data_IF_312544570037
#
_entry.id   IF_312544570037
#
_cell.length_a   1.000
_cell.length_b   1.000
_cell.length_c   1.000
_cell.angle_alpha   90.00
_cell.angle_beta   90.00
_cell.angle_gamma   90.00
#
_symmetry.space_group_name_H-M   'P 1'
#
loop_
_entity.id
_entity.type
_entity.pdbx_description
1 polymer ?
#
# COMPACT_ATOMS: atom_id res chain seq x y z
N UNK A 1 -16.40 7.41 -17.17
CA UNK A 1 -16.21 7.83 -15.84
C UNK A 1 -16.47 7.29 -15.17
N UNK A 2 -15.57 5.96 -14.24
CA UNK A 2 -15.65 4.80 -12.99
C UNK A 2 -15.50 5.69 -12.17
N UNK A 3 -16.57 5.97 -11.12
CA UNK A 3 -16.51 6.38 -9.66
C UNK A 3 -15.40 6.11 -8.96
N UNK A 4 -14.24 6.67 -8.73
CA UNK A 4 -13.35 6.29 -7.70
C UNK A 4 -14.50 6.88 -6.41
N UNK A 5 -14.67 5.34 -5.82
CA UNK A 5 -15.01 5.10 -4.63
C UNK A 5 -13.69 6.04 -3.35
N UNK A 6 -14.00 7.02 -3.07
CA UNK A 6 -13.48 7.59 -2.04
C UNK A 6 -14.10 6.58 -0.58
N UNK A 7 -13.05 5.70 -0.13
CA UNK A 7 -13.81 5.52 1.34
C UNK A 7 -13.59 5.98 2.18
N UNK A 8 -13.88 6.82 3.39
CA UNK A 8 -13.73 7.20 4.14
C UNK A 8 -13.01 7.10 5.47
N UNK A 9 -12.03 5.61 4.81
CA UNK A 9 -11.65 5.39 6.80
C UNK A 9 -10.18 5.52 5.96
N UNK A 10 -9.38 5.60 5.27
CA UNK A 10 -7.95 5.75 4.91
C UNK A 10 -7.25 6.03 6.03
N UNK A 11 -7.75 7.32 7.22
CA UNK A 11 -6.84 7.48 7.70
C UNK A 11 -7.13 6.42 8.86
N UNK A 12 -8.04 5.91 9.29
CA UNK A 12 -8.49 5.41 10.19
C UNK A 12 -7.40 4.01 10.41
N UNK A 13 -7.49 3.05 9.32
CA UNK A 13 -6.67 2.08 8.89
C UNK A 13 -5.44 2.21 8.53
N UNK A 14 -4.63 3.61 7.99
CA UNK A 14 -2.88 4.19 7.94
C UNK A 14 -3.02 4.15 10.05
N UNK A 15 -3.72 4.98 10.79
CA UNK A 15 -3.36 5.00 12.06
C UNK A 15 -3.72 3.52 12.73
N UNK A 16 -3.97 2.45 12.46
CA UNK A 16 -4.34 1.48 12.87
C UNK A 16 -2.73 0.03 12.66
N UNK A 17 -2.30 0.30 11.07
CA UNK A 17 -1.14 -0.01 10.65
C UNK A 17 0.21 0.81 11.03
N UNK A 18 0.22 1.46 11.62
CA UNK A 18 1.08 2.81 12.43
C UNK A 18 1.10 1.84 13.78
N UNK A 19 0.22 1.90 14.24
CA UNK A 19 0.01 1.18 15.79
C UNK A 19 0.39 -0.36 15.92
N UNK A 20 0.23 -1.27 14.99
CA UNK A 20 0.49 -2.41 14.70
C UNK A 20 2.21 -2.45 14.49
N UNK A 21 3.06 -1.82 14.04
CA UNK A 21 4.17 -1.82 13.45
C UNK A 21 4.67 -0.99 14.55
N UNK A 22 4.61 -0.58 15.21
CA UNK A 22 5.08 -0.34 16.89
C UNK A 22 5.84 -1.33 17.86
N UNK A 23 4.98 -2.47 17.76
CA UNK A 23 4.97 -3.25 18.76
C UNK A 23 5.15 -5.12 18.29
N UNK A 24 5.96 -5.22 16.94
CA UNK A 24 5.92 -6.61 16.51
C UNK A 24 6.28 -6.32 15.13
N UNK A 25 7.23 -7.17 15.09
CA UNK A 25 7.71 -7.88 13.83
C UNK A 25 6.33 -8.11 12.10
N UNK A 26 5.98 -7.94 11.52
CA UNK A 26 5.51 -7.37 10.75
C UNK A 26 5.97 -8.52 9.35
N UNK A 27 5.12 -9.30 8.98
CA UNK A 27 5.06 -9.65 7.16
C UNK A 27 3.94 -8.94 6.28
N UNK A 28 4.93 -8.10 5.23
CA UNK A 28 4.56 -7.49 4.57
C UNK A 28 4.00 -8.35 3.21
N UNK A 29 3.48 -7.97 2.60
CA UNK A 29 3.00 -8.96 1.32
C UNK A 29 2.80 -8.17 0.58
N UNK A 30 3.54 -7.71 -0.50
CA UNK A 30 2.95 -7.29 -1.68
C UNK A 30 2.92 -7.54 -3.08
N UNK A 31 1.22 -8.14 -3.79
CA UNK A 31 0.98 -8.78 -4.46
C UNK A 31 0.73 -7.71 -5.77
N UNK A 32 0.82 -8.15 -7.02
CA UNK A 32 0.55 -7.44 -8.12
C UNK A 32 -0.06 -8.15 -9.51
N UNK A 33 -1.73 -7.33 -9.53
CA UNK A 33 -2.81 -8.43 -10.33
C UNK A 33 -2.61 -7.78 -11.58
N UNK A 34 -2.01 -8.52 -12.21
CA UNK A 34 -2.49 -7.79 -13.91
C UNK A 34 -3.44 -8.17 -14.66
N UNK A 35 -4.22 -7.76 -15.68
CA UNK A 35 -4.69 -8.22 -16.56
C UNK A 35 -5.00 -9.89 -17.05
N UNK A 36 -3.73 -9.83 -17.49
CA UNK A 36 -3.23 -10.99 -18.62
C UNK A 36 -2.94 -11.76 -17.97
N UNK A 37 -2.63 -12.14 -16.46
CA UNK A 37 -1.44 -12.64 -15.90
C UNK A 37 -2.25 -13.45 -14.25
N UNK A 38 -2.32 -14.39 -14.07
CA UNK A 38 -2.42 -14.85 -12.77
C UNK A 38 -1.65 -14.22 -11.91
N UNK A 39 -1.81 -13.79 -10.39
CA UNK A 39 -1.23 -13.20 -9.63
C UNK A 39 -0.38 -13.73 -8.79
N UNK A 40 0.92 -13.08 -8.86
CA UNK A 40 2.32 -13.93 -8.22
C UNK A 40 2.46 -12.88 -6.97
N UNK A 41 2.89 -13.07 -5.61
CA UNK A 41 3.65 -12.40 -5.35
C UNK A 41 4.82 -12.21 -5.03
N UNK A 42 5.08 -10.41 -5.55
CA UNK A 42 6.11 -9.91 -5.91
C UNK A 42 6.98 -9.87 -4.80
N UNK A 43 6.78 -8.79 -3.89
CA UNK A 43 7.64 -9.55 -2.50
C UNK A 43 6.73 -9.61 -1.18
N UNK A 44 8.00 -10.85 -0.58
CA UNK A 44 7.29 -10.83 0.87
C UNK A 44 8.55 -10.83 2.03
N UNK A 45 8.71 -9.56 2.58
CA UNK A 45 9.28 -8.86 3.45
C UNK A 45 8.80 -9.50 5.22
N UNK A 46 9.30 -10.19 5.80
CA UNK A 46 9.28 -10.01 7.51
C UNK A 46 10.53 -9.42 7.92
N UNK A 47 9.94 -8.28 8.83
CA UNK A 47 11.16 -7.38 9.14
C UNK A 47 10.43 -6.36 9.96
N UNK A 48 11.17 -5.83 11.35
CA UNK A 48 10.99 -4.88 12.14
C UNK A 48 10.77 -3.86 11.53
N UNK A 49 9.35 -3.34 11.81
CA UNK A 49 8.69 -1.80 10.69
C UNK A 49 9.33 -0.80 11.74
N UNK A 50 10.31 -0.19 11.47
CA UNK A 50 10.65 1.33 12.00
C UNK A 50 9.66 1.88 12.24
N UNK A 51 8.95 2.16 10.93
CA UNK A 51 8.04 3.42 11.02
C UNK A 51 7.06 3.55 9.48
N UNK A 52 6.32 3.80 9.78
CA UNK A 52 4.82 3.93 8.05
C UNK A 52 5.03 5.25 8.12
N UNK A 53 4.96 6.24 7.45
CA UNK A 53 4.81 7.70 7.30
C UNK A 53 4.16 7.96 5.81
N UNK A 54 2.97 8.74 5.88
CA UNK A 54 2.42 9.38 4.43
C UNK A 54 2.90 10.92 4.36
N UNK A 55 3.40 11.39 3.12
CA UNK A 55 3.13 12.04 2.77
C UNK A 55 2.42 12.78 1.53
N UNK A 56 2.20 13.97 1.14
CA UNK A 56 1.93 14.31 0.49
C UNK A 56 3.19 15.00 -0.70
N UNK A 57 3.68 14.91 -1.71
CA UNK A 57 4.60 15.05 -2.37
C UNK A 57 4.06 15.33 -4.00
N UNK A 58 4.18 16.94 -4.32
CA UNK A 58 3.64 16.99 -5.92
C UNK A 58 5.05 16.71 -7.00
N UNK A 59 4.54 16.57 -7.83
CA UNK A 59 3.73 15.77 -8.57
C UNK A 59 3.26 14.38 -8.60
N UNK A 60 3.41 13.57 -7.32
CA UNK A 60 3.53 12.62 -7.23
C UNK A 60 2.11 11.77 -5.99
N UNK A 61 1.27 13.13 -5.62
CA UNK A 61 0.51 12.42 -4.91
C UNK A 61 0.30 12.11 -3.72
N UNK A 62 0.09 11.26 -2.87
CA UNK A 62 0.00 10.39 -1.41
C UNK A 62 1.52 9.53 -1.90
N UNK A 63 2.35 9.88 -1.71
CA UNK A 63 3.39 8.57 -1.25
C UNK A 63 3.21 7.64 0.45
N UNK A 64 3.57 6.57 0.32
CA UNK A 64 3.73 5.86 1.33
C UNK A 64 4.93 5.32 1.33
N UNK A 65 5.07 5.39 2.54
CA UNK A 65 6.68 5.03 2.97
C UNK A 65 6.65 3.98 4.24
N UNK A 66 7.59 2.58 4.10
CA UNK A 66 7.84 1.69 5.09
C UNK A 66 8.99 1.24 5.24
N UNK A 67 9.71 2.33 6.41
CA UNK A 67 10.88 2.22 7.00
C UNK A 67 11.11 0.62 7.21
N UNK A 68 12.48 -0.18 7.51
CA UNK A 68 12.51 -1.24 8.13
C UNK A 68 14.33 -1.21 8.51
N UNK A 69 14.92 -1.47 9.43
CA UNK A 69 16.70 -1.39 9.14
C UNK A 69 17.20 -2.17 8.48
N UNK A 70 16.63 -3.35 7.36
CA UNK A 70 17.69 -3.25 6.29
C UNK A 70 17.02 -2.61 5.08
N UNK A 71 15.76 -1.76 4.86
CA UNK A 71 15.46 -1.36 3.46
C UNK A 71 14.36 -0.47 3.94
N UNK A 72 13.95 0.09 2.71
CA UNK A 72 12.95 1.47 2.52
C UNK A 72 12.14 0.83 1.15
N UNK A 73 10.86 0.62 1.82
CA UNK A 73 9.75 0.39 0.39
C UNK A 73 8.72 1.45 0.33
N UNK A 74 8.70 2.68 -1.04
CA UNK A 74 8.18 3.48 -0.93
C UNK A 74 6.63 3.26 -2.46
N UNK A 75 5.89 3.69 -2.39
CA UNK A 75 4.83 3.66 -3.06
C UNK A 75 3.93 4.70 -3.28
N UNK A 76 3.70 4.90 -4.88
CA UNK A 76 2.82 6.29 -5.39
C UNK A 76 1.93 6.23 -5.50
N UNK A 77 1.14 7.47 -5.47
CA UNK A 77 -0.20 7.87 -6.35
C UNK A 77 0.17 8.55 -7.95
N UNK A 78 1.15 8.90 -8.04
CA UNK A 78 1.40 9.05 -9.43
C UNK A 78 0.69 8.87 -10.66
N UNK A 79 0.93 7.30 -10.55
CA UNK A 79 0.32 6.26 -12.11
C UNK A 79 -0.95 5.34 -11.33
N UNK A 80 -1.50 5.69 -10.23
CA UNK A 80 -2.57 4.96 -9.26
C UNK A 80 -3.14 5.65 -8.27
N UNK A 81 -4.44 5.00 -7.93
CA UNK A 81 -5.63 5.49 -7.08
C UNK A 81 -5.13 4.49 -5.96
N UNK A 82 -4.49 5.12 -4.42
CA UNK A 82 -4.87 4.66 -3.53
C UNK A 82 -5.93 4.53 -2.93
N UNK A 83 -6.15 3.51 -2.09
CA UNK A 83 -7.08 2.84 -1.07
C UNK A 83 -7.05 2.14 -0.26
N UNK A 84 -7.53 1.96 0.74
CA UNK A 84 -7.28 1.44 1.90
C UNK A 84 -8.65 0.35 2.09
N UNK A 85 -8.54 -1.23 2.13
CA UNK A 85 -9.65 -2.09 2.38
C UNK A 85 -9.15 -3.30 2.77
N UNK A 86 -10.10 -3.54 4.23
CA UNK A 86 -9.77 -4.64 4.82
C UNK A 86 -8.37 -4.90 5.89
N UNK A 87 -7.99 -4.00 6.31
CA UNK A 87 -6.36 -3.56 6.77
C UNK A 87 -5.08 -3.77 5.78
N UNK A 88 -5.84 -3.69 4.43
CA UNK A 88 -4.42 -3.99 3.02
C UNK A 88 -4.49 -2.29 2.37
N UNK A 89 -3.79 -2.08 1.99
CA UNK A 89 -3.08 -1.11 1.14
C UNK A 89 -3.36 -1.59 -0.24
N UNK A 90 -4.78 -0.95 -1.37
CA UNK A 90 -4.58 -1.01 -2.53
C UNK A 90 -3.74 0.29 -3.29
N UNK A 91 -3.39 -0.28 -4.04
CA UNK A 91 -2.85 0.79 -5.54
C UNK A 91 -3.75 0.08 -6.70
N UNK A 92 -4.68 0.97 -7.21
CA UNK A 92 -5.07 0.26 -8.21
C UNK A 92 -4.81 1.89 -9.80
N UNK A 93 -4.27 0.90 -10.90
CA UNK A 93 -3.82 1.48 -12.13
C UNK A 93 -5.26 2.71 -12.61
N UNK A 94 -4.59 4.28 -12.59
CA UNK A 94 -5.31 4.91 -12.74
C UNK A 94 -5.56 4.87 -14.55
N UNK A 95 -4.78 3.99 -15.44
CA UNK A 95 -4.89 3.75 -16.97
C UNK A 95 -5.56 2.77 -17.52
N UNK A 96 -6.00 2.04 -16.48
CA UNK A 96 -6.94 0.43 -16.49
C UNK A 96 -7.97 0.02 -15.19
N UNK A 97 -8.83 -0.79 -15.27
CA UNK A 97 -9.52 -0.88 -14.33
C UNK A 97 -9.44 -2.37 -13.52
N UNK A 98 -8.18 -3.18 -13.86
CA UNK A 98 -7.65 -4.40 -13.92
C UNK A 98 -6.58 -4.89 -13.27
N UNK A 99 -5.73 -3.84 -13.32
CA UNK A 99 -4.72 -3.44 -12.07
C UNK A 99 -4.35 -3.20 -11.27
N UNK A 100 -4.25 -4.13 -9.96
CA UNK A 100 -4.01 -3.59 -8.57
C UNK A 100 -2.63 -3.53 -7.89
N UNK A 101 -1.96 -3.19 -7.34
CA UNK A 101 -0.95 -3.82 -6.21
C UNK A 101 -1.66 -3.84 -4.79
N UNK A 102 -1.63 -5.07 -3.96
CA UNK A 102 -2.16 -5.00 -2.82
C UNK A 102 -0.87 -5.22 -1.87
N UNK A 103 -0.64 -4.47 -1.07
CA UNK A 103 0.11 -4.36 0.35
C UNK A 103 -0.58 -5.02 1.55
N UNK A 104 -0.45 -5.66 1.91
CA UNK A 104 -1.14 -7.11 3.35
C UNK A 104 0.28 -6.94 4.24
N UNK A 105 -0.16 -6.35 5.51
CA UNK A 105 0.48 -6.51 6.81
C UNK A 105 -0.26 -7.49 7.71
N UNK A 106 0.51 -8.61 8.12
CA UNK A 106 0.10 -9.76 8.60
C UNK A 106 1.21 -10.40 10.04
#
# INVERSE_FOLDING_TARGET
MGKTIEFNNFQTTFNRLTRQAKNKLLKINIEFYHHDSASEPFIHVEADIERIFMEIAEPHGKVITILTQETTFSFTERNHHTNLSNDDVVFSSKNDDETFCIISFI
#
